data_IF_415551747188
#
_entry.id   IF_415551747188
#
_cell.length_a   1.000
_cell.length_b   1.000
_cell.length_c   1.000
_cell.angle_alpha   90.00
_cell.angle_beta   90.00
_cell.angle_gamma   90.00
#
_symmetry.space_group_name_H-M   'P 1'
#
loop_
_entity.id
_entity.type
_entity.pdbx_description
1 polymer ?
#
# COMPACT_ATOMS: atom_id res chain seq x y z
N UNK A 1 0.13 12.56 -8.38
CA UNK A 1 0.99 11.73 -7.43
C UNK A 1 -0.21 11.62 -6.11
N UNK A 2 -0.31 13.08 -5.81
CA UNK A 2 -0.91 13.11 -4.62
C UNK A 2 -2.45 12.97 -4.30
N UNK A 3 -3.26 12.88 -5.55
CA UNK A 3 -3.75 11.76 -5.29
C UNK A 3 -4.22 10.31 -5.63
N UNK A 4 -3.41 10.35 -6.48
CA UNK A 4 -3.53 8.44 -6.18
C UNK A 4 -2.76 7.74 -4.54
N UNK A 5 -1.70 8.63 -3.95
CA UNK A 5 -1.21 8.31 -3.17
C UNK A 5 -2.85 8.60 -1.74
N UNK A 6 -3.58 9.98 -2.06
CA UNK A 6 -4.91 9.52 -1.34
C UNK A 6 -5.61 8.79 -1.12
N UNK A 7 -5.77 8.18 -2.65
CA UNK A 7 -6.79 7.29 -2.70
C UNK A 7 -6.67 6.15 -2.40
N UNK A 8 -4.65 5.83 -2.04
CA UNK A 8 -4.23 4.42 -2.04
C UNK A 8 -4.17 4.11 -0.24
N UNK A 9 -4.14 5.21 0.41
CA UNK A 9 -4.25 5.40 2.23
C UNK A 9 -5.78 5.63 2.28
N UNK A 10 -6.62 5.77 1.47
CA UNK A 10 -8.32 6.14 1.97
C UNK A 10 -8.68 4.56 1.79
N UNK A 11 -8.50 3.94 1.02
CA UNK A 11 -8.53 2.93 0.41
C UNK A 11 -8.44 1.85 1.71
N UNK A 12 -7.10 1.53 2.10
CA UNK A 12 -6.46 0.32 2.97
C UNK A 12 -6.57 1.53 4.87
N UNK A 13 -7.25 2.58 4.59
CA UNK A 13 -7.55 2.84 6.35
C UNK A 13 -8.08 1.83 6.98
N UNK A 14 -6.83 1.76 8.03
CA UNK A 14 -7.46 1.25 9.16
C UNK A 14 -7.02 -0.45 8.86
N UNK A 15 -6.19 -1.08 7.70
CA UNK A 15 -5.91 -2.13 7.38
C UNK A 15 -3.97 -2.33 7.39
N UNK A 16 -3.59 -1.16 6.45
CA UNK A 16 -2.35 -0.52 7.02
C UNK A 16 -2.17 0.71 6.99
N UNK A 17 -1.23 0.78 7.35
CA UNK A 17 -0.15 2.06 7.51
C UNK A 17 0.32 2.24 6.03
N UNK A 18 0.28 3.71 5.36
CA UNK A 18 0.74 3.72 4.12
C UNK A 18 1.34 5.19 4.41
N UNK A 19 3.11 4.92 4.30
CA UNK A 19 3.87 6.17 4.47
C UNK A 19 4.95 6.31 3.18
N UNK A 20 4.94 7.67 3.26
CA UNK A 20 5.82 8.03 2.47
C UNK A 20 6.91 9.13 2.88
N UNK A 21 8.17 8.58 2.25
CA UNK A 21 9.03 9.63 2.49
C UNK A 21 10.23 10.33 1.39
N UNK A 22 9.90 11.53 1.41
CA UNK A 22 10.24 12.23 0.31
C UNK A 22 12.11 12.69 0.53
N UNK A 23 12.80 12.27 -0.54
CA UNK A 23 13.85 12.68 -0.39
C UNK A 23 14.48 13.61 -1.57
N UNK A 24 15.62 13.79 -1.61
CA UNK A 24 15.81 15.02 -2.95
C UNK A 24 16.10 14.45 -4.40
N UNK A 25 16.30 13.24 -4.52
CA UNK A 25 16.34 12.84 -5.15
C UNK A 25 15.62 11.32 -5.68
N UNK A 26 14.82 11.07 -4.69
CA UNK A 26 13.51 9.80 -4.50
C UNK A 26 12.63 9.91 -3.68
N UNK A 27 11.51 9.27 -4.07
CA UNK A 27 10.01 9.07 -3.13
C UNK A 27 10.05 7.72 -2.72
N UNK A 28 10.03 7.37 -1.85
CA UNK A 28 9.91 6.23 -0.95
C UNK A 28 8.32 6.17 -0.35
N UNK A 29 7.40 4.90 -0.74
CA UNK A 29 6.57 4.63 -0.25
C UNK A 29 6.55 3.20 0.75
N UNK A 30 6.34 3.41 1.78
CA UNK A 30 6.29 1.65 2.69
C UNK A 30 5.19 1.95 3.23
N UNK A 31 4.64 0.63 2.94
CA UNK A 31 3.40 -0.16 3.63
C UNK A 31 3.55 -1.39 4.55
N UNK A 32 2.79 -0.67 5.15
CA UNK A 32 3.25 -1.46 6.71
C UNK A 32 1.49 -1.96 7.57
N UNK A 33 1.64 -3.15 8.03
CA UNK A 33 0.30 -3.29 8.99
C UNK A 33 0.12 -2.66 10.10
N UNK A 34 -0.82 -3.21 11.09
CA UNK A 34 -0.85 -2.52 11.91
C UNK A 34 0.25 -2.63 13.29
N UNK A 35 0.62 -4.32 12.84
CA UNK A 35 1.60 -4.50 13.55
C UNK A 35 2.87 -4.28 13.28
N UNK A 36 3.00 -3.32 12.11
CA UNK A 36 4.08 -2.79 12.02
C UNK A 36 5.08 -3.61 10.96
N UNK A 37 4.40 -4.64 10.33
CA UNK A 37 4.97 -5.27 9.50
C UNK A 37 5.35 -5.01 7.76
N UNK A 38 5.97 -5.11 7.33
CA UNK A 38 6.34 -3.93 5.87
C UNK A 38 6.14 -4.96 5.04
N UNK A 39 4.38 -4.55 4.73
CA UNK A 39 3.97 -5.29 3.11
C UNK A 39 4.45 -4.88 1.96
N UNK A 40 4.74 -3.89 1.81
CA UNK A 40 5.16 -3.40 0.33
C UNK A 40 6.03 -2.34 0.63
N UNK A 41 7.38 -2.04 -0.34
CA UNK A 41 7.82 -1.26 -0.54
C UNK A 41 8.27 -0.59 -2.31
N UNK A 42 7.98 0.44 -2.21
CA UNK A 42 8.24 1.09 -3.71
C UNK A 42 8.65 2.37 -3.81
N UNK A 43 10.05 2.34 -3.95
CA UNK A 43 11.01 3.51 -4.65
C UNK A 43 11.20 3.65 -5.62
N UNK A 44 10.55 5.25 -5.54
CA UNK A 44 10.34 6.28 -7.03
C UNK A 44 12.28 7.30 -7.20
N UNK A 45 13.10 6.85 -7.92
CA UNK A 45 13.68 8.00 -8.30
C UNK A 45 13.13 9.45 -9.04
N UNK A 46 13.88 10.67 -8.94
CA UNK A 46 13.33 11.70 -9.39
C UNK A 46 13.04 11.71 -11.24
N UNK A 47 13.68 11.04 -11.92
CA UNK A 47 13.44 10.60 -13.37
C UNK A 47 12.51 9.63 -13.50
N UNK A 48 12.10 9.19 -12.81
CA UNK A 48 10.77 7.74 -12.56
C UNK A 48 9.57 8.52 -12.03
N UNK A 49 9.72 9.34 -11.62
CA UNK A 49 8.28 10.80 -10.93
C UNK A 49 8.02 11.37 -11.88
N UNK A 50 8.95 11.78 -13.10
CA UNK A 50 8.45 12.47 -14.25
C UNK A 50 8.00 11.94 -15.08
N UNK A 51 8.20 10.48 -15.13
CA UNK A 51 7.42 9.23 -15.97
C UNK A 51 5.58 8.62 -15.66
N UNK A 52 4.31 9.58 -15.62
CA UNK A 52 3.41 9.07 -15.08
C UNK A 52 3.05 8.29 -15.57
N UNK A 53 3.30 7.57 -16.62
CA UNK A 53 2.71 5.95 -16.74
C UNK A 53 3.58 5.16 -15.95
N UNK A 54 4.48 4.99 -15.80
CA UNK A 54 5.17 4.19 -15.07
C UNK A 54 4.80 4.68 -13.60
N UNK A 55 4.58 5.83 -12.75
CA UNK A 55 4.08 6.06 -11.57
C UNK A 55 2.47 4.96 -11.54
N UNK A 56 1.98 5.48 -12.60
CA UNK A 56 0.60 4.81 -12.75
C UNK A 56 0.70 3.11 -12.18
N UNK A 57 1.32 2.82 -13.09
CA UNK A 57 1.76 1.48 -13.16
C UNK A 57 1.94 1.03 -12.11
N UNK A 58 2.93 1.42 -11.31
CA UNK A 58 3.54 0.80 -10.01
C UNK A 58 2.59 0.98 -9.22
N UNK A 59 1.86 2.48 -8.73
CA UNK A 59 0.75 2.31 -7.97
C UNK A 59 -0.20 1.39 -8.13
N UNK A 60 -0.82 1.43 -9.28
CA UNK A 60 -2.16 -0.05 -9.50
C UNK A 60 -1.43 -1.14 -9.18
N UNK A 61 0.01 -1.36 -9.27
CA UNK A 61 0.56 -2.52 -8.68
C UNK A 61 0.81 -2.92 -7.55
N UNK A 62 0.82 -1.72 -6.51
CA UNK A 62 1.03 -1.78 -4.93
C UNK A 62 -0.30 -2.20 -4.71
N UNK A 63 -1.46 -1.46 -5.09
CA UNK A 63 -2.85 -1.93 -4.76
C UNK A 63 -3.09 -2.94 -4.80
N UNK A 64 -2.99 -3.57 -5.72
CA UNK A 64 -3.11 -4.80 -6.14
C UNK A 64 -2.45 -5.97 -5.26
N UNK A 65 -1.17 -5.77 -4.87
CA UNK A 65 -0.21 -5.92 -3.65
C UNK A 65 -1.03 -6.20 -2.65
N UNK A 66 -1.47 -4.90 -2.11
CA UNK A 66 -2.34 -4.85 -0.86
C UNK A 66 -3.31 -5.28 -0.75
N UNK A 67 -4.36 -5.03 -1.46
CA UNK A 67 -5.36 -6.36 -1.98
C UNK A 67 -5.05 -7.75 -1.44
N UNK A 68 -4.41 -8.67 -2.52
CA UNK A 68 -3.86 -9.67 -2.24
C UNK A 68 -2.92 -10.40 -0.84
N UNK A 69 -2.54 -9.47 0.00
CA UNK A 69 -1.61 -9.30 0.94
C UNK A 69 -3.14 -9.07 2.11
N UNK A 70 -4.32 -8.62 2.19
CA UNK A 70 -5.62 -8.45 2.56
C UNK A 70 -6.09 -9.73 3.17
N UNK A 71 -6.07 -10.41 1.60
CA UNK A 71 -6.65 -11.52 1.37
C UNK A 71 -6.55 -12.99 1.94
N UNK A 72 -4.87 -13.07 1.89
CA UNK A 72 -4.15 -14.16 3.56
C UNK A 72 -4.12 -13.13 4.35
N UNK A 73 -4.02 -12.09 5.04
CA UNK A 73 -4.53 -11.95 6.32
C UNK A 73 -5.90 -12.28 7.08
N UNK A 74 -6.95 -12.30 5.99
CA UNK A 74 -8.56 -12.61 6.53
C UNK A 74 -8.55 -13.92 6.24
N UNK A 75 -7.68 -14.59 5.56
CA UNK A 75 -7.36 -16.11 5.04
C UNK A 75 -6.63 -17.22 6.75
N UNK A 76 -5.58 -16.15 7.32
CA UNK A 76 -4.80 -16.62 8.69
C UNK A 76 -6.21 -16.45 9.63
N UNK A 77 -6.45 -15.89 9.04
CA UNK A 77 -7.65 -15.46 10.50
C UNK A 77 -8.33 -16.80 10.24
N UNK A 78 -8.23 -17.58 11.15
CA UNK A 78 -9.06 -19.22 11.69
C UNK A 78 -9.83 -18.29 12.66
N UNK A 79 -11.80 -18.72 12.14
CA UNK A 79 -12.86 -18.05 12.74
C UNK A 79 -12.67 -18.45 14.06
N UNK A 80 -12.40 -17.64 15.31
CA UNK A 80 -12.97 -17.35 15.78
C UNK A 80 -14.53 -17.44 15.81
N UNK A 81 -15.23 -18.39 16.42
CA UNK A 81 -16.64 -18.93 16.22
C UNK A 81 -17.24 -17.56 17.30
N UNK A 82 -17.59 -16.63 16.50
CA UNK A 82 -18.17 -15.48 16.81
C UNK A 82 -18.39 -14.16 16.21
N UNK A 83 -18.99 -14.03 14.56
CA UNK A 83 -19.45 -12.76 14.21
C UNK A 83 -18.47 -12.20 13.47
N UNK A 84 -19.20 -11.27 12.11
CA UNK A 84 -19.05 -11.99 10.86
C UNK A 84 -18.34 -10.38 10.17
N UNK A 85 -17.72 -10.76 9.10
CA UNK A 85 -17.48 -10.20 7.58
C UNK A 85 -18.98 -10.33 7.07
N UNK A 86 -20.07 -8.87 8.02
CA UNK A 86 -21.41 -9.16 6.90
C UNK A 86 -20.77 -7.41 6.08
#
# INVERSE_FOLDING_TARGET
>A
MNLLLKSLTRTFQGIYNVNTERQPDRLTIVCEDLDGNVIAVRVFSDGQLRNRLLVMQVMLDLERSLLRARESLCSQQKPAPDNPCA
#
